data_IF_303439335446
#
_entry.id   IF_303439335446
#
_cell.length_a   1.000
_cell.length_b   1.000
_cell.length_c   1.000
_cell.angle_alpha   90.00
_cell.angle_beta   90.00
_cell.angle_gamma   90.00
#
_symmetry.space_group_name_H-M   'P 1'
#
loop_
_entity.id
_entity.type
_entity.pdbx_description
1 polymer ?
#
# COMPACT_ATOMS: atom_id res chain seq x y z
N UNK A 1 -35.28 -64.06 2.25
CA UNK A 1 -34.26 -63.63 2.92
C UNK A 1 -33.27 -62.84 1.67
N UNK A 2 -32.90 -63.66 0.63
CA UNK A 2 -32.65 -62.72 -0.19
C UNK A 2 -32.47 -61.12 -0.70
N UNK A 3 -33.87 -60.95 -0.71
CA UNK A 3 -34.60 -59.71 -1.11
C UNK A 3 -34.56 -58.52 -0.11
N UNK A 4 -33.82 -58.89 1.30
CA UNK A 4 -33.35 -57.48 2.67
C UNK A 4 -32.46 -57.69 2.06
N UNK A 5 -31.20 -58.55 1.54
CA UNK A 5 -29.81 -58.19 1.28
C UNK A 5 -29.81 -57.53 0.70
N UNK A 6 -30.33 -57.22 -0.95
CA UNK A 6 -30.08 -56.58 -1.92
C UNK A 6 -30.45 -54.72 -1.62
N UNK A 7 -31.12 -54.47 -0.90
CA UNK A 7 -31.85 -53.30 -0.20
C UNK A 7 -30.84 -52.98 0.54
N UNK A 8 -29.92 -53.33 1.38
CA UNK A 8 -28.96 -53.05 2.11
C UNK A 8 -27.46 -53.00 1.42
N UNK A 9 -27.28 -53.59 0.20
CA UNK A 9 -26.29 -53.21 -0.49
C UNK A 9 -26.13 -51.80 -1.60
N UNK A 10 -28.01 -51.91 -1.88
CA UNK A 10 -28.41 -50.72 -2.85
C UNK A 10 -28.22 -49.15 -1.65
N UNK A 11 -28.45 -48.77 -0.19
CA UNK A 11 -28.70 -47.98 0.24
C UNK A 11 -26.98 -47.66 0.92
N UNK A 12 -26.04 -49.03 1.03
CA UNK A 12 -24.56 -48.73 1.49
C UNK A 12 -24.10 -47.97 0.29
N UNK A 13 -24.52 -48.68 -1.32
CA UNK A 13 -23.71 -47.80 -2.23
C UNK A 13 -23.91 -46.28 -2.23
N UNK A 14 -24.87 -45.98 -2.14
CA UNK A 14 -25.87 -44.72 -2.19
C UNK A 14 -25.72 -43.90 -1.04
N UNK A 15 -25.31 -44.12 0.19
CA UNK A 15 -24.12 -43.59 1.26
C UNK A 15 -22.79 -43.26 1.31
N UNK A 16 -22.31 -44.16 0.12
CA UNK A 16 -20.85 -44.18 -0.08
C UNK A 16 -20.87 -42.91 -1.13
N UNK A 17 -21.40 -42.83 -1.94
CA UNK A 17 -21.70 -41.73 -3.36
C UNK A 17 -21.65 -40.71 -2.59
N UNK A 18 -23.01 -40.59 -1.09
CA UNK A 18 -23.23 -39.44 -0.97
C UNK A 18 -21.57 -39.05 -0.40
N UNK A 19 -21.38 -39.86 0.32
CA UNK A 19 -19.85 -39.62 1.04
C UNK A 19 -18.82 -38.99 0.45
N UNK A 20 -19.20 -39.78 -0.61
CA UNK A 20 -17.43 -39.24 -1.52
C UNK A 20 -17.73 -38.14 -1.63
N UNK A 21 -19.15 -37.74 -2.24
CA UNK A 21 -19.34 -36.61 -2.79
C UNK A 21 -18.92 -34.89 -2.09
N UNK A 22 -19.72 -35.24 -0.26
CA UNK A 22 -19.00 -34.87 0.86
C UNK A 22 -17.71 -34.31 1.20
N UNK A 23 -17.36 -35.45 1.08
CA UNK A 23 -15.38 -35.92 1.26
C UNK A 23 -14.65 -34.61 -0.01
N UNK A 24 -15.26 -34.84 -1.34
CA UNK A 24 -14.95 -34.09 -2.32
C UNK A 24 -14.81 -32.90 -2.14
N UNK A 25 -15.79 -32.05 -1.73
CA UNK A 25 -16.31 -30.73 -1.70
C UNK A 25 -15.46 -30.41 -0.36
N UNK A 26 -15.51 -30.91 0.59
CA UNK A 26 -14.43 -30.76 2.05
C UNK A 26 -12.89 -30.70 1.83
N UNK A 27 -12.77 -31.24 0.82
CA UNK A 27 -10.73 -31.10 0.00
C UNK A 27 -10.69 -29.88 -0.51
N UNK A 28 -11.54 -29.73 -1.80
CA UNK A 28 -11.45 -28.45 -2.72
C UNK A 28 -11.45 -26.85 -1.27
N UNK A 29 -12.29 -27.39 -0.99
CA UNK A 29 -12.74 -25.92 0.11
C UNK A 29 -11.45 -25.75 1.20
N UNK A 30 -10.90 -26.82 1.64
CA UNK A 30 -9.56 -26.68 2.19
C UNK A 30 -8.36 -26.32 1.58
N UNK A 31 -8.14 -26.66 0.37
CA UNK A 31 -7.32 -26.28 -0.95
C UNK A 31 -7.65 -24.84 -1.31
N UNK A 32 -8.76 -23.92 -1.29
CA UNK A 32 -9.03 -22.85 -1.30
C UNK A 32 -8.07 -22.54 -0.61
N UNK A 33 -9.34 -22.72 1.31
CA UNK A 33 -8.79 -22.03 2.31
C UNK A 33 -7.03 -21.80 2.13
N UNK A 34 -6.19 -22.76 2.10
CA UNK A 34 -5.21 -23.11 2.30
C UNK A 34 -4.17 -22.21 1.48
N UNK A 35 -4.75 -21.85 0.24
CA UNK A 35 -3.92 -20.89 -0.75
C UNK A 35 -4.60 -19.83 -0.35
N UNK A 36 -5.39 -19.03 0.16
CA UNK A 36 -6.09 -17.75 0.46
C UNK A 36 -5.15 -17.74 2.04
N UNK A 37 -5.26 -18.46 2.71
CA UNK A 37 -4.23 -17.90 3.80
C UNK A 37 -2.63 -17.89 3.53
N UNK A 38 -2.07 -18.59 2.84
CA UNK A 38 -0.79 -18.59 2.26
C UNK A 38 -0.59 -17.03 1.72
N UNK A 39 -1.59 -17.01 0.76
CA UNK A 39 -1.49 -15.44 0.20
C UNK A 39 -1.56 -13.95 1.24
N UNK A 40 -2.44 -14.38 1.84
CA UNK A 40 -2.82 -13.55 2.87
C UNK A 40 -1.27 -13.27 3.99
N UNK A 41 -0.91 -14.56 4.32
CA UNK A 41 0.30 -14.88 5.49
C UNK A 41 1.64 -14.16 4.39
N UNK A 42 1.33 -14.43 3.07
CA UNK A 42 2.85 -13.48 2.35
C UNK A 42 2.35 -11.96 2.33
N UNK A 43 1.16 -11.49 1.93
CA UNK A 43 1.28 -10.00 2.10
C UNK A 43 1.19 -9.39 3.22
N UNK A 44 0.79 -10.04 4.52
CA UNK A 44 1.15 -9.62 5.91
C UNK A 44 2.91 -9.71 6.05
N UNK A 45 3.61 -10.62 5.80
CA UNK A 45 4.79 -10.28 6.06
C UNK A 45 5.37 -9.43 5.18
N UNK A 46 4.98 -9.35 3.81
CA UNK A 46 5.32 -8.09 3.06
C UNK A 46 5.31 -6.45 3.96
N UNK A 47 3.84 -6.37 4.43
CA UNK A 47 3.31 -5.42 5.00
C UNK A 47 4.03 -5.13 6.58
N UNK A 48 4.67 -5.91 6.99
CA UNK A 48 5.44 -5.85 8.35
C UNK A 48 6.74 -6.31 7.58
N UNK A 49 7.29 -6.23 6.97
CA UNK A 49 8.78 -5.80 6.42
C UNK A 49 8.87 -4.77 5.73
N UNK A 50 7.45 -3.33 5.14
CA UNK A 50 7.48 -2.50 5.12
C UNK A 50 7.65 -1.53 5.61
N UNK A 51 8.96 -0.40 6.16
CA UNK A 51 8.93 0.46 7.15
C UNK A 51 9.56 1.92 6.58
N UNK A 52 8.45 2.53 6.51
CA UNK A 52 9.08 3.94 5.33
C UNK A 52 9.34 5.08 6.75
N UNK A 53 10.18 6.14 6.76
CA UNK A 53 10.72 6.98 7.31
C UNK A 53 10.48 8.37 6.46
N UNK A 54 9.63 9.57 6.45
CA UNK A 54 10.16 10.84 6.20
C UNK A 54 11.34 11.52 7.04
N UNK A 55 12.40 11.74 6.05
CA UNK A 55 13.54 12.32 6.76
C UNK A 55 13.93 13.45 5.71
N UNK A 56 12.59 14.38 6.20
CA UNK A 56 12.58 15.91 5.66
C UNK A 56 12.34 16.91 6.65
N UNK A 57 13.26 17.98 7.05
CA UNK A 57 13.42 18.66 7.85
C UNK A 57 11.82 19.83 8.33
N UNK A 58 11.26 19.48 9.21
CA UNK A 58 9.89 20.17 9.02
C UNK A 58 10.28 21.64 9.51
N UNK A 59 11.66 21.66 10.46
CA UNK A 59 12.37 23.42 10.69
C UNK A 59 12.70 23.92 9.53
N UNK A 60 12.84 23.37 8.30
CA UNK A 60 12.98 24.18 6.89
C UNK A 60 12.40 24.09 6.44
N UNK A 61 10.82 24.82 6.69
CA UNK A 61 9.62 24.64 5.67
C UNK A 61 10.06 24.87 4.26
N UNK A 62 10.75 26.04 4.03
CA UNK A 62 11.03 26.15 2.66
C UNK A 62 11.61 25.50 2.22
N UNK A 63 12.50 24.27 2.54
CA UNK A 63 12.97 23.43 1.98
C UNK A 63 12.01 22.33 1.46
N UNK A 64 10.96 22.46 1.75
CA UNK A 64 10.09 21.50 1.75
C UNK A 64 8.73 21.79 0.81
N UNK A 65 8.51 23.35 1.39
CA UNK A 65 7.50 23.79 0.22
C UNK A 65 8.20 25.12 -0.56
N UNK A 66 8.25 25.65 -1.37
CA UNK A 66 9.09 26.78 -1.68
C UNK A 66 8.03 27.39 -2.94
N UNK A 67 7.50 28.98 -2.13
CA UNK A 67 6.23 29.59 -2.95
C UNK A 67 7.10 30.31 -3.91
N UNK A 68 8.37 30.40 -4.09
CA UNK A 68 9.26 31.49 -4.79
C UNK A 68 9.90 31.14 -5.92
N UNK A 69 10.25 29.61 -6.04
CA UNK A 69 10.50 28.65 -7.05
C UNK A 69 9.54 28.84 -8.04
N UNK A 70 8.20 29.03 -8.14
CA UNK A 70 7.23 29.51 -9.24
C UNK A 70 6.78 28.09 -9.74
N UNK A 71 6.82 27.06 -8.99
CA UNK A 71 5.80 26.09 -9.03
C UNK A 71 5.14 25.23 -8.14
N UNK A 72 5.08 26.10 -6.57
CA UNK A 72 4.35 26.06 -5.87
C UNK A 72 4.26 24.20 -5.65
N UNK A 73 5.56 23.81 -5.45
CA UNK A 73 5.21 22.17 -5.31
C UNK A 73 5.55 22.09 -3.67
N UNK A 74 5.28 20.70 -2.94
CA UNK A 74 5.81 20.18 -1.73
C UNK A 74 6.59 18.96 -1.99
N UNK A 75 7.93 19.68 -1.50
CA UNK A 75 8.63 17.85 -1.81
C UNK A 75 9.16 17.47 -0.30
N UNK A 76 8.78 15.56 -0.39
CA UNK A 76 8.98 15.29 0.78
C UNK A 76 9.97 14.41 0.12
N UNK A 77 11.42 14.06 1.20
CA UNK A 77 12.29 12.94 0.94
C UNK A 77 11.54 11.35 1.87
N UNK A 78 11.67 10.51 1.28
CA UNK A 78 10.96 9.16 2.05
C UNK A 78 12.11 8.43 1.78
N UNK A 79 12.49 8.07 3.28
CA UNK A 79 13.96 6.56 3.19
C UNK A 79 12.37 5.48 3.74
N UNK A 80 13.60 4.13 2.64
CA UNK A 80 13.11 3.16 3.06
C UNK A 80 13.95 2.52 4.12
N UNK A 81 13.21 2.58 5.12
CA UNK A 81 14.36 1.36 6.54
C UNK A 81 13.44 0.36 6.80
N UNK A 82 12.98 0.03 6.40
CA UNK A 82 12.44 -1.79 6.35
C UNK A 82 13.07 -2.50 5.42
N UNK A 83 13.29 -3.76 5.87
CA UNK A 83 13.66 -5.21 5.29
C UNK A 83 13.65 -5.35 3.20
N UNK A 84 12.12 -4.80 3.27
CA UNK A 84 11.27 -4.77 1.62
C UNK A 84 11.96 -3.82 0.46
N UNK A 85 12.15 -4.59 -0.57
CA UNK A 85 12.01 -3.37 -1.69
C UNK A 85 10.41 -3.35 -2.38
N UNK A 86 10.07 -1.80 -2.79
CA UNK A 86 9.25 -1.21 -2.52
C UNK A 86 9.67 -1.20 -4.56
N UNK A 87 8.62 -1.07 -5.00
CA UNK A 87 8.74 -0.16 -6.51
C UNK A 87 8.62 1.80 -6.44
N UNK A 88 9.83 2.09 -6.81
CA UNK A 88 10.09 3.67 -7.21
C UNK A 88 9.47 4.19 -8.46
N UNK A 89 7.88 4.18 -7.89
CA UNK A 89 6.60 4.41 -8.62
C UNK A 89 5.83 5.22 -8.19
N UNK A 90 5.10 6.24 -8.81
CA UNK A 90 4.05 7.23 -8.07
C UNK A 90 2.98 6.29 -7.53
N UNK A 91 2.67 5.35 -8.30
CA UNK A 91 1.01 4.37 -8.34
C UNK A 91 1.54 3.34 -6.92
N UNK A 92 2.84 3.38 -6.55
CA UNK A 92 3.19 2.02 -5.71
C UNK A 92 2.91 3.31 -4.10
N UNK A 93 2.60 4.39 -4.28
CA UNK A 93 2.55 5.07 -2.70
C UNK A 93 1.10 6.18 -2.70
N UNK A 94 0.59 6.30 -1.61
CA UNK A 94 -0.79 6.68 -1.64
C UNK A 94 -0.14 7.66 -0.38
N UNK A 95 -0.55 8.96 -1.07
CA UNK A 95 -0.36 10.54 -0.65
C UNK A 95 -1.02 11.12 -0.26
N UNK A 96 -1.22 11.69 0.82
CA UNK A 96 -2.36 12.41 1.44
C UNK A 96 -2.08 14.23 2.07
N UNK A 97 -2.11 15.08 1.74
CA UNK A 97 -2.03 16.65 2.12
C UNK A 97 -3.30 16.80 2.86
N UNK A 98 -2.92 17.41 4.41
CA UNK A 98 -3.61 17.27 5.08
C UNK A 98 -5.33 16.58 4.99
N UNK A 99 -4.86 15.34 5.10
CA UNK A 99 -5.89 14.07 4.79
C UNK A 99 -6.71 14.09 3.83
N UNK A 100 -6.59 14.70 2.71
CA UNK A 100 -6.76 14.57 1.54
C UNK A 100 -5.95 14.09 0.60
N UNK A 101 -6.66 12.83 -0.11
CA UNK A 101 -6.06 12.34 -1.18
C UNK A 101 -5.36 12.92 -2.28
N UNK A 102 -3.98 12.80 -3.03
CA UNK A 102 -3.66 13.54 -3.88
C UNK A 102 -3.51 12.26 -5.38
N UNK A 103 -4.10 12.72 -5.70
CA UNK A 103 -4.28 12.03 -6.81
C UNK A 103 -2.44 11.95 -7.76
N UNK A 104 -2.29 10.66 -8.25
CA UNK A 104 -1.05 10.27 -8.70
C UNK A 104 -0.61 11.41 -10.18
N UNK A 105 -1.53 11.82 -10.82
CA UNK A 105 -1.53 12.89 -11.63
C UNK A 105 -0.27 13.76 -11.52
N UNK A 106 -0.49 14.00 -10.11
CA UNK A 106 -0.47 15.23 -9.56
C UNK A 106 0.70 14.91 -8.47
N UNK A 107 1.63 13.86 -8.55
CA UNK A 107 2.65 13.42 -7.93
C UNK A 107 3.49 12.74 -8.93
N UNK A 108 4.74 13.03 -8.13
CA UNK A 108 6.06 12.45 -9.12
C UNK A 108 6.73 12.14 -7.44
N UNK A 109 7.28 10.70 -7.89
CA UNK A 109 8.52 10.00 -7.43
C UNK A 109 9.42 9.49 -7.95
N UNK A 110 10.17 9.82 -7.41
CA UNK A 110 11.42 10.23 -8.39
C UNK A 110 13.05 9.70 -7.22
N UNK A 111 13.95 8.76 -7.71
CA UNK A 111 15.09 8.10 -6.56
C UNK A 111 15.94 9.61 -6.92
N UNK A 112 16.52 9.85 -5.78
CA UNK A 112 17.25 11.25 -5.97
C UNK A 112 18.94 10.40 -6.59
N UNK A 113 19.30 9.30 -6.27
CA UNK A 113 20.75 8.60 -6.29
C UNK A 113 21.05 7.67 -7.34
N UNK A 114 19.85 7.28 -8.03
CA UNK A 114 19.75 6.27 -8.96
C UNK A 114 18.60 5.88 -10.09
N UNK A 115 19.05 5.86 -10.97
CA UNK A 115 17.88 5.42 -12.10
C UNK A 115 16.77 3.64 -11.97
N UNK A 116 17.23 3.53 -11.04
CA UNK A 116 16.88 2.24 -10.48
C UNK A 116 14.90 2.56 -10.29
N UNK A 117 14.22 1.99 -10.95
CA UNK A 117 12.84 1.76 -10.63
C UNK A 117 12.43 1.00 -9.38
N UNK A 118 13.44 0.45 -8.31
CA UNK A 118 13.53 -0.26 -7.14
C UNK A 118 14.18 0.90 -5.81
N UNK A 119 13.14 0.83 -4.97
CA UNK A 119 13.91 1.62 -3.81
C UNK A 119 13.66 0.38 -3.00
N UNK A 120 15.17 0.46 -2.63
CA UNK A 120 15.88 -0.69 -1.34
C UNK A 120 16.08 -0.07 -0.43
N UNK A 121 16.23 -0.86 0.76
CA UNK A 121 16.25 -0.41 2.06
C UNK A 121 17.52 0.28 1.86
N UNK A 122 17.57 1.53 2.38
CA UNK A 122 18.49 2.30 2.56
C UNK A 122 18.24 3.87 2.02
N UNK A 123 17.32 3.44 0.55
CA UNK A 123 17.20 4.58 -0.29
C UNK A 123 16.04 5.60 0.20
N UNK A 124 16.75 6.57 -0.34
CA UNK A 124 15.62 7.96 -0.47
C UNK A 124 15.24 8.64 -1.91
N UNK A 125 13.78 8.26 -1.93
CA UNK A 125 13.27 8.86 -3.10
C UNK A 125 12.81 10.16 -2.53
N UNK A 126 12.82 11.39 -3.81
CA UNK A 126 11.82 11.96 -3.86
C UNK A 126 10.41 12.48 -4.17
N UNK A 127 9.80 12.43 -3.11
CA UNK A 127 8.18 12.54 -3.46
C UNK A 127 7.72 14.26 -4.11
N UNK A 128 7.59 14.17 -5.10
CA UNK A 128 6.87 15.55 -5.47
C UNK A 128 5.07 16.08 -5.62
N UNK A 129 4.94 16.74 -4.72
CA UNK A 129 3.69 16.77 -5.03
C UNK A 129 2.92 18.53 -5.57
N UNK A 130 2.29 18.07 -6.97
CA UNK A 130 1.73 19.78 -7.64
C UNK A 130 0.92 20.03 -7.23
N UNK A 131 0.87 21.43 -5.84
CA UNK A 131 -0.22 21.41 -5.28
C UNK A 131 -1.19 22.55 -6.27
N UNK A 132 -0.16 23.26 -7.38
CA UNK A 132 -0.81 24.50 -7.98
C UNK A 132 -1.33 23.84 -9.72
N UNK A 133 -1.27 22.59 -9.60
CA UNK A 133 -2.41 21.76 -10.59
C UNK A 133 -3.14 21.17 -10.27
N UNK A 134 -3.63 21.20 -8.60
CA UNK A 134 -4.66 20.75 -8.73
C UNK A 134 -5.51 21.65 -7.71
N UNK A 135 -6.65 21.66 -8.58
CA UNK A 135 -7.86 22.67 -8.50
C UNK A 135 -8.66 22.75 -6.45
N UNK A 136 -7.99 21.52 -5.88
CA UNK A 136 -8.83 21.81 -4.60
C UNK A 136 -7.34 21.21 -3.65
N UNK A 137 -6.26 21.49 -4.01
CA UNK A 137 -5.32 21.47 -2.79
C UNK A 137 -4.51 22.49 -2.18
N UNK A 138 -4.54 22.91 -1.71
CA UNK A 138 -3.74 24.06 -0.93
C UNK A 138 -2.52 23.75 -0.06
N UNK A 139 -1.36 24.29 -0.08
CA UNK A 139 -0.75 24.36 1.26
C UNK A 139 -0.48 25.21 1.61
N UNK A 140 -1.22 25.63 2.77
CA UNK A 140 -1.06 26.79 3.88
C UNK A 140 -1.06 26.97 5.28
N UNK A 141 -0.52 27.38 6.12
CA UNK A 141 -0.56 27.29 7.43
C UNK A 141 -0.06 25.94 7.70
N UNK A 142 -0.66 25.61 9.07
CA UNK A 142 -0.19 23.61 9.02
C UNK A 142 -0.52 23.09 8.39
N UNK A 143 0.59 22.15 7.91
CA UNK A 143 0.25 21.53 6.77
C UNK A 143 0.82 20.38 6.93
N UNK A 144 0.37 19.08 6.42
CA UNK A 144 0.18 17.83 7.33
C UNK A 144 0.65 17.21 5.52
N UNK A 145 1.96 16.36 5.22
CA UNK A 145 2.25 15.38 4.38
C UNK A 145 1.74 14.15 4.82
N UNK A 146 1.17 12.77 4.67
CA UNK A 146 1.46 11.65 5.04
C UNK A 146 1.56 10.69 3.83
N UNK A 147 2.35 10.44 3.69
CA UNK A 147 3.01 9.29 2.73
C UNK A 147 2.98 7.75 3.26
N UNK A 148 2.36 6.81 2.44
CA UNK A 148 1.70 5.65 2.41
C UNK A 148 2.24 4.38 1.25
N UNK A 149 3.20 3.39 2.05
CA UNK A 149 3.37 2.64 1.22
C UNK A 149 3.26 1.34 1.81
N UNK A 150 2.88 0.28 0.96
CA UNK A 150 2.31 -1.28 1.09
C UNK A 150 1.78 -1.46 2.70
N UNK A 151 0.64 -0.23 2.91
CA UNK A 151 0.05 -0.12 4.34
C UNK A 151 0.67 0.40 5.68
N UNK A 152 2.35 0.59 5.31
CA UNK A 152 3.36 1.26 6.13
C UNK A 152 3.18 2.95 6.04
N UNK A 153 2.41 3.59 6.87
CA UNK A 153 2.49 5.14 6.46
C UNK A 153 3.93 5.83 7.66
N UNK A 154 3.52 6.97 7.05
CA UNK A 154 4.68 7.95 8.20
C UNK A 154 3.86 9.56 7.77
N UNK A 155 4.13 10.65 8.26
CA UNK A 155 3.69 11.83 8.49
C UNK A 155 4.46 13.11 8.73
N UNK A 156 4.93 14.06 8.21
CA UNK A 156 5.21 15.20 8.67
C UNK A 156 4.62 16.18 8.79
N UNK A 157 4.32 17.05 9.48
CA UNK A 157 3.71 18.18 9.78
C UNK A 157 4.88 19.70 9.98
N UNK A 158 4.39 20.32 9.02
CA UNK A 158 5.30 21.85 8.84
C UNK A 158 4.18 23.20 8.80
N UNK A 159 5.13 24.62 8.88
CA UNK A 159 4.03 25.41 8.73
C UNK A 159 4.65 26.10 7.39
N UNK A 160 3.54 26.55 6.33
CA UNK A 160 3.38 27.32 5.35
C UNK A 160 2.93 28.72 5.31
N UNK A 161 3.84 29.77 5.13
CA UNK A 161 3.62 30.86 6.05
C UNK A 161 2.43 31.34 4.59
N UNK A 162 1.47 31.34 4.65
CA UNK A 162 0.51 32.17 3.83
C UNK A 162 0.78 33.46 3.11
N UNK A 163 1.43 33.87 2.33
CA UNK A 163 1.63 34.99 1.86
C UNK A 163 1.04 35.83 1.39
N UNK A 164 0.89 36.58 2.64
CA UNK A 164 -0.25 37.75 2.30
C UNK A 164 0.01 38.52 1.46
N UNK A 165 -0.68 38.32 0.46
CA UNK A 165 -0.55 39.87 -0.85
C UNK A 165 -2.05 40.86 -0.70
#
# INVERSE_FOLDING_TARGET
MASVSATHIILFIASMVVAAGIAGTVVLEVDDLSGAIETQGSATASEIGTEIDIVSDAGHPEAIYDPTAGDGNVTVYVKNVGDEHLEAHHSSVDVLLDGRYVSHEYTELEHQYSESNTWQTGDVVALRIDVAAADDLEATGDTTVTVIANDNEDSIDFYVDGGSN
#
